data_IF_641313004479
#
_entry.id   IF_641313004479
#
_cell.length_a   1.000
_cell.length_b   1.000
_cell.length_c   1.000
_cell.angle_alpha   90.00
_cell.angle_beta   90.00
_cell.angle_gamma   90.00
#
_symmetry.space_group_name_H-M   'P 1'
#
loop_
_entity.id
_entity.type
_entity.pdbx_description
1 polymer ?
#
# COMPACT_ATOMS: atom_id res chain seq x y z
N UNK A 1 -34.80 -20.92 -38.93
CA UNK A 1 -33.43 -20.45 -39.59
C UNK A 1 -32.84 -19.46 -38.30
N UNK A 2 -31.27 -19.48 -38.16
CA UNK A 2 -31.04 -19.05 -36.77
C UNK A 2 -31.38 -17.76 -36.39
N UNK A 3 -31.63 -17.21 -34.66
CA UNK A 3 -31.42 -16.47 -33.91
C UNK A 3 -29.96 -15.82 -33.99
N UNK A 4 -29.58 -14.39 -33.73
CA UNK A 4 -28.30 -14.46 -33.19
C UNK A 4 -27.83 -12.89 -32.63
N UNK A 5 -28.36 -13.32 -31.49
CA UNK A 5 -28.37 -12.67 -30.37
C UNK A 5 -26.69 -12.44 -29.97
N UNK A 6 -26.12 -10.83 -30.49
CA UNK A 6 -24.65 -10.75 -30.22
C UNK A 6 -24.79 -9.87 -28.63
N UNK A 7 -24.76 -10.24 -27.35
CA UNK A 7 -24.51 -9.36 -26.48
C UNK A 7 -23.17 -9.44 -26.47
N UNK A 8 -22.09 -8.14 -26.69
CA UNK A 8 -21.14 -8.23 -26.00
C UNK A 8 -20.78 -7.47 -24.78
N UNK A 9 -20.12 -8.43 -23.97
CA UNK A 9 -18.82 -7.86 -23.00
C UNK A 9 -19.39 -7.27 -21.16
N UNK A 10 -19.44 -7.77 -20.80
CA UNK A 10 -19.93 -6.93 -19.51
C UNK A 10 -18.67 -6.73 -18.82
N UNK A 11 -18.49 -5.59 -18.58
CA UNK A 11 -17.32 -4.67 -17.91
C UNK A 11 -17.29 -5.61 -16.72
N UNK A 12 -16.09 -5.64 -16.31
CA UNK A 12 -15.69 -6.72 -14.97
C UNK A 12 -16.44 -6.30 -14.22
N UNK A 13 -17.31 -6.45 -13.19
CA UNK A 13 -17.98 -6.01 -12.05
C UNK A 13 -16.72 -5.89 -11.07
N UNK A 14 -16.37 -4.83 -9.83
CA UNK A 14 -15.72 -4.97 -9.06
C UNK A 14 -16.19 -6.19 -8.26
N UNK A 15 -15.01 -7.05 -7.92
CA UNK A 15 -15.39 -8.34 -6.99
C UNK A 15 -16.14 -7.28 -5.77
N UNK A 16 -16.91 -7.77 -5.09
CA UNK A 16 -17.37 -7.61 -3.78
C UNK A 16 -16.38 -7.99 -2.97
N UNK A 17 -16.04 -6.62 -2.30
CA UNK A 17 -14.96 -7.06 -1.37
C UNK A 17 -15.69 -7.42 -0.18
N UNK A 18 -15.12 -8.50 0.83
CA UNK A 18 -15.71 -8.53 1.96
C UNK A 18 -15.76 -7.54 2.93
N UNK A 19 -16.62 -7.05 2.99
CA UNK A 19 -16.69 -5.64 4.25
C UNK A 19 -16.93 -7.18 5.32
N UNK A 20 -15.69 -7.58 6.09
CA UNK A 20 -15.89 -7.79 7.25
C UNK A 20 -16.02 -6.42 8.31
N UNK A 21 -16.78 -6.91 9.59
CA UNK A 21 -17.28 -6.02 10.34
C UNK A 21 -15.94 -5.49 11.41
N UNK A 22 -14.90 -6.43 11.01
CA UNK A 22 -13.25 -6.40 12.17
C UNK A 22 -12.39 -6.13 10.82
N UNK A 23 -11.54 -5.02 10.93
CA UNK A 23 -10.63 -4.59 10.23
C UNK A 23 -10.54 -3.67 8.67
N UNK A 24 -9.13 -3.22 8.42
CA UNK A 24 -9.07 -2.37 6.99
C UNK A 24 -9.27 -3.47 6.06
N UNK A 25 -9.30 -3.33 4.94
CA UNK A 25 -9.39 -4.00 3.48
C UNK A 25 -8.74 -2.68 2.69
N UNK A 26 -7.96 -3.06 1.67
CA UNK A 26 -6.78 -2.38 0.98
C UNK A 26 -6.55 -2.45 -0.28
N UNK A 27 -6.05 -2.17 -1.23
CA UNK A 27 -5.43 -2.04 -2.46
C UNK A 27 -4.45 -1.14 -2.56
N UNK A 28 -2.91 -1.71 -2.83
CA UNK A 28 -1.94 -1.30 -3.55
C UNK A 28 -2.36 -0.80 -4.81
N UNK A 29 -2.28 0.16 -5.60
CA UNK A 29 -2.27 0.68 -6.97
C UNK A 29 -0.94 1.65 -7.71
N UNK A 30 -0.88 1.06 -8.08
CA UNK A 30 0.27 1.75 -9.18
C UNK A 30 -0.51 2.75 -10.30
N UNK A 31 0.20 3.82 -9.65
CA UNK A 31 -0.35 5.18 -10.53
C UNK A 31 0.90 5.86 -11.85
N UNK A 32 0.11 6.12 -12.28
CA UNK A 32 1.20 6.58 -14.32
C UNK A 32 0.68 7.47 -14.33
N UNK A 33 1.83 8.47 -14.25
CA UNK A 33 1.53 10.20 -15.31
C UNK A 33 1.56 10.51 -16.20
N UNK A 34 1.61 9.34 -16.79
CA UNK A 34 1.51 8.93 -18.63
C UNK A 34 0.34 9.31 -19.21
N UNK A 35 -0.07 9.83 -19.68
CA UNK A 35 -1.39 10.33 -20.70
C UNK A 35 -1.95 8.98 -21.36
N UNK A 36 -2.73 7.96 -21.30
CA UNK A 36 -3.54 6.92 -22.04
C UNK A 36 -3.12 5.67 -21.14
N UNK A 37 -1.97 5.65 -20.41
CA UNK A 37 -1.63 4.68 -19.34
C UNK A 37 -2.77 4.27 -18.26
N UNK A 38 -3.39 3.48 -18.44
CA UNK A 38 -4.44 3.48 -16.77
C UNK A 38 -3.31 2.69 -15.61
N UNK A 39 -3.84 3.35 -14.36
CA UNK A 39 -3.78 2.86 -13.40
C UNK A 39 -3.50 1.31 -13.20
N UNK A 40 -2.72 0.88 -12.36
CA UNK A 40 -2.83 -0.83 -12.31
C UNK A 40 -2.46 -1.47 -10.52
N UNK A 41 -3.01 -2.26 -10.99
CA UNK A 41 -2.70 -2.90 -8.99
C UNK A 41 -1.24 -3.23 -9.15
N UNK A 42 -0.75 -3.01 -7.96
CA UNK A 42 0.84 -3.46 -7.35
C UNK A 42 0.68 -4.75 -6.55
N UNK A 43 1.14 -5.68 -7.37
CA UNK A 43 1.16 -6.96 -6.72
C UNK A 43 2.43 -7.17 -5.80
N UNK A 44 2.06 -8.20 -5.22
CA UNK A 44 3.82 -8.72 -4.12
C UNK A 44 4.22 -7.77 -3.18
N UNK A 45 4.72 -7.98 -2.54
CA UNK A 45 5.18 -7.52 -1.50
C UNK A 45 4.62 -7.30 -0.10
N UNK A 46 4.97 -6.12 0.43
CA UNK A 46 4.14 -5.86 2.04
C UNK A 46 3.63 -4.51 1.82
N UNK A 47 2.59 -3.93 3.06
CA UNK A 47 2.41 -2.99 3.54
C UNK A 47 2.55 -3.03 5.07
N UNK A 48 3.38 -2.12 5.20
CA UNK A 48 3.88 -2.01 6.80
C UNK A 48 3.27 -0.97 7.36
N UNK A 49 2.28 -0.82 8.60
CA UNK A 49 2.00 0.18 9.99
C UNK A 49 2.64 0.09 10.77
N UNK A 50 3.43 1.33 11.39
CA UNK A 50 4.52 1.70 12.26
C UNK A 50 3.84 2.66 13.18
N UNK A 51 3.31 2.77 14.73
CA UNK A 51 3.13 3.96 15.72
C UNK A 51 3.99 5.03 14.98
N UNK A 52 3.08 6.43 15.19
CA UNK A 52 3.65 7.31 15.44
C UNK A 52 4.94 7.86 16.22
N UNK A 53 5.24 7.17 17.03
CA UNK A 53 6.15 7.22 17.82
C UNK A 53 7.42 7.12 17.18
N UNK A 54 7.67 5.56 16.13
CA UNK A 54 8.78 4.97 15.39
C UNK A 54 9.25 6.01 13.89
N UNK A 55 8.81 7.10 14.02
CA UNK A 55 8.94 8.46 13.12
C UNK A 55 10.43 8.83 12.54
N UNK A 56 10.91 8.92 14.13
CA UNK A 56 12.14 9.24 13.90
C UNK A 56 13.15 8.17 13.93
N UNK A 57 13.01 6.79 14.45
CA UNK A 57 13.57 5.72 13.99
C UNK A 57 13.60 5.57 12.57
N UNK A 58 12.35 5.55 11.92
CA UNK A 58 12.39 5.75 10.25
C UNK A 58 13.19 6.81 9.40
N UNK A 59 13.10 8.00 10.12
CA UNK A 59 14.37 9.02 9.30
C UNK A 59 15.42 8.40 9.75
N UNK A 60 15.71 7.99 10.85
CA UNK A 60 17.45 7.62 10.54
C UNK A 60 17.59 6.57 9.35
N UNK A 61 16.74 5.53 9.66
CA UNK A 61 17.01 4.48 8.45
C UNK A 61 16.97 4.84 6.85
N UNK A 62 15.99 5.74 6.88
CA UNK A 62 15.69 6.68 5.65
C UNK A 62 17.27 7.48 5.58
N UNK A 63 17.96 7.74 5.72
CA UNK A 63 19.25 8.62 5.76
C UNK A 63 19.66 9.82 6.86
N UNK A 64 20.40 10.44 7.26
CA UNK A 64 20.80 11.94 8.15
C UNK A 64 20.10 12.70 7.30
N UNK A 65 19.35 13.87 7.93
CA UNK A 65 19.26 15.07 7.40
C UNK A 65 17.61 14.57 6.58
N UNK A 66 16.70 13.44 6.47
CA UNK A 66 15.77 13.11 5.78
C UNK A 66 14.65 13.86 6.33
N UNK A 67 13.86 14.32 5.89
CA UNK A 67 12.61 14.87 6.67
C UNK A 67 11.66 13.88 6.41
N UNK A 68 10.24 14.24 7.64
CA UNK A 68 9.53 13.04 7.23
C UNK A 68 8.05 13.22 5.58
N UNK A 69 8.10 14.84 5.21
CA UNK A 69 7.25 15.05 4.02
C UNK A 69 8.89 14.14 2.88
N UNK A 70 9.87 13.52 3.19
CA UNK A 70 10.44 13.00 2.45
C UNK A 70 10.24 11.69 2.42
N UNK A 71 10.04 11.21 3.59
CA UNK A 71 9.79 9.39 3.93
C UNK A 71 8.56 8.70 2.35
N UNK A 72 8.00 9.54 2.15
CA UNK A 72 6.89 9.56 0.85
C UNK A 72 7.63 9.05 -0.44
N UNK A 73 8.86 9.12 -0.63
CA UNK A 73 9.74 9.38 -1.97
C UNK A 73 10.89 8.39 -1.40
N UNK A 74 11.54 8.29 -0.15
CA UNK A 74 12.16 7.53 0.20
C UNK A 74 11.99 6.26 -0.21
N UNK A 75 13.68 5.09 -0.17
CA UNK A 75 14.09 4.06 -0.47
C UNK A 75 15.06 3.93 0.57
N UNK A 76 14.78 2.51 1.43
CA UNK A 76 15.64 2.33 2.04
C UNK A 76 15.22 0.95 2.71
N UNK A 77 16.41 0.31 2.94
CA UNK A 77 16.04 -1.13 3.33
C UNK A 77 15.30 -1.27 4.93
N UNK A 78 14.57 -2.21 5.08
CA UNK A 78 13.79 -2.21 6.24
C UNK A 78 13.92 -4.26 6.93
N UNK A 79 14.44 -4.49 7.80
CA UNK A 79 14.53 -5.82 7.73
C UNK A 79 12.78 -6.01 8.37
N UNK A 80 12.79 -7.00 8.55
CA UNK A 80 11.30 -7.79 9.17
C UNK A 80 11.53 -7.53 10.64
N UNK A 81 12.61 -7.96 11.30
CA UNK A 81 13.41 -7.78 12.58
C UNK A 81 12.90 -6.17 12.84
N UNK A 82 13.34 -5.29 12.25
CA UNK A 82 13.40 -3.93 12.69
C UNK A 82 11.40 -3.56 12.46
N UNK A 83 11.03 -4.32 12.02
CA UNK A 83 9.38 -3.73 11.94
C UNK A 83 8.85 -4.00 13.57
N UNK A 84 8.78 -5.26 13.88
CA UNK A 84 8.71 -6.31 15.18
C UNK A 84 9.37 -5.07 16.13
N UNK A 85 10.73 -4.34 16.30
CA UNK A 85 11.36 -3.72 17.36
C UNK A 85 10.46 -2.64 17.15
N UNK A 86 10.41 -2.00 16.26
CA UNK A 86 9.40 -0.62 16.41
C UNK A 86 7.89 -0.74 16.43
N UNK A 87 7.71 -1.96 16.94
CA UNK A 87 5.74 -2.59 17.03
C UNK A 87 5.30 -2.15 16.33
N UNK A 88 5.65 -2.49 14.84
CA UNK A 88 5.29 -2.66 13.74
C UNK A 88 3.74 -3.61 13.44
N UNK A 89 3.07 -3.47 12.35
CA UNK A 89 2.37 -4.44 12.01
C UNK A 89 2.61 -4.76 10.33
N UNK A 90 3.13 -6.10 9.54
CA UNK A 90 3.14 -6.13 8.40
C UNK A 90 2.14 -6.83 7.31
N UNK A 91 1.31 -6.22 6.44
CA UNK A 91 0.11 -7.09 6.29
C UNK A 91 1.03 -7.95 4.82
N UNK A 92 0.74 -8.47 3.95
CA UNK A 92 0.96 -9.13 2.61
C UNK A 92 0.18 -8.68 1.70
N UNK A 93 0.70 -8.52 0.56
CA UNK A 93 -0.17 -7.71 -0.81
C UNK A 93 -0.18 -8.46 -1.58
N UNK A 94 -1.35 -9.31 -1.27
CA UNK A 94 -1.65 -10.52 -2.62
C UNK A 94 -1.47 -10.04 -4.16
N UNK A 95 -1.75 -11.08 -5.13
CA UNK A 95 -1.50 -10.80 -6.97
C UNK A 95 -2.53 -10.17 -7.33
N UNK A 96 -3.32 -9.76 -6.86
CA UNK A 96 -4.41 -8.71 -6.78
C UNK A 96 -4.07 -7.05 -6.66
N UNK A 97 -2.90 -7.25 -5.70
CA UNK A 97 -2.52 -5.85 -4.97
C UNK A 97 -3.19 -5.62 -3.50
N UNK A 98 -3.97 -6.81 -3.01
CA UNK A 98 -4.76 -6.15 -1.69
C UNK A 98 -4.58 -6.80 -0.61
N UNK A 99 -4.55 -6.21 0.43
CA UNK A 99 -4.33 -6.46 1.63
C UNK A 99 -5.30 -6.30 2.70
N UNK A 100 -4.84 -6.83 3.74
CA UNK A 100 -5.58 -6.57 5.35
C UNK A 100 -4.90 -6.32 6.49
N UNK A 101 -5.34 -5.10 6.99
CA UNK A 101 -5.02 -4.18 8.73
C UNK A 101 -6.09 -4.73 9.41
N UNK A 102 -5.55 -5.12 10.88
CA UNK A 102 -6.13 -5.08 11.66
C UNK A 102 -6.17 -3.94 13.08
N UNK A 103 -5.38 -2.90 12.15
CA UNK A 103 -5.17 -1.62 13.42
C UNK A 103 -5.48 -0.73 12.73
N UNK A 104 -5.69 0.35 13.83
CA UNK A 104 -6.28 1.37 13.27
C UNK A 104 -5.81 2.64 14.32
N UNK A 105 -6.39 4.40 13.89
CA UNK A 105 -5.74 5.55 14.39
C UNK A 105 -4.88 5.85 13.81
N UNK A 106 -4.17 6.92 13.73
CA UNK A 106 -2.64 7.55 13.44
C UNK A 106 -1.24 6.69 13.38
N UNK A 107 -1.35 6.50 12.09
CA UNK A 107 -0.07 5.43 11.94
C UNK A 107 0.92 5.77 10.77
N UNK A 108 2.31 5.14 11.00
CA UNK A 108 2.97 5.45 9.45
C UNK A 108 3.02 4.38 8.84
N UNK A 109 2.54 4.65 7.49
CA UNK A 109 2.31 3.23 6.46
C UNK A 109 3.29 3.15 5.24
N UNK A 110 3.94 2.56 5.14
CA UNK A 110 4.91 2.65 4.14
C UNK A 110 4.57 1.14 3.53
N UNK A 111 5.33 1.20 2.11
CA UNK A 111 4.81 0.02 0.86
C UNK A 111 6.74 -0.44 1.59
N UNK A 112 6.78 -1.97 1.46
CA UNK A 112 7.68 -2.71 1.22
C UNK A 112 7.77 -3.72 -0.03
N UNK A 113 8.73 -3.19 -1.10
CA UNK A 113 8.63 -4.66 -2.15
C UNK A 113 10.01 -4.87 -2.31
N UNK A 114 10.33 -6.24 -2.51
CA UNK A 114 11.25 -7.04 -2.95
C UNK A 114 11.97 -6.42 -4.30
N UNK A 115 13.14 -5.86 -4.06
CA UNK A 115 13.99 -5.54 -5.22
C UNK A 115 14.03 -6.20 -5.88
N UNK A 116 13.39 -6.58 -7.40
CA UNK A 116 14.38 -7.36 -8.24
C UNK A 116 15.66 -7.36 -8.47
N UNK A 117 16.81 -5.99 -8.36
CA UNK A 117 17.27 -6.56 -8.80
C UNK A 117 18.70 -7.21 -7.75
N UNK A 118 18.69 -7.20 -6.39
CA UNK A 118 18.85 -7.62 -5.08
C UNK A 118 18.69 -8.60 -4.39
N UNK A 119 17.65 -8.86 -4.61
CA UNK A 119 16.50 -10.00 -3.44
C UNK A 119 16.39 -9.11 -2.06
N UNK A 120 16.74 -7.77 -1.68
CA UNK A 120 16.57 -7.21 -0.55
C UNK A 120 15.21 -6.55 -0.45
N UNK A 121 14.55 -6.31 0.42
CA UNK A 121 13.41 -6.14 0.69
C UNK A 121 13.37 -4.37 1.20
N UNK A 122 13.07 -3.64 0.70
CA UNK A 122 12.55 -1.87 0.66
C UNK A 122 11.79 -1.71 0.88
N UNK A 123 11.47 -0.58 1.54
CA UNK A 123 10.36 0.36 1.60
C UNK A 123 10.22 1.71 0.11
N UNK A 124 9.00 1.41 -0.41
CA UNK A 124 9.02 2.13 -1.75
C UNK A 124 8.27 3.55 -0.70
N UNK A 125 8.32 4.45 -0.02
CA UNK A 125 8.17 5.32 0.92
C UNK A 125 7.14 4.53 2.09
N UNK A 126 7.02 5.98 2.67
CA UNK A 126 5.64 6.36 3.82
C UNK A 126 5.46 7.44 4.24
N UNK A 127 4.30 7.37 4.88
CA UNK A 127 3.16 8.56 4.62
C UNK A 127 2.76 8.02 6.01
N UNK A 128 2.33 9.40 7.04
CA UNK A 128 1.17 9.21 7.82
C UNK A 128 -0.15 9.48 7.30
N UNK A 129 -1.19 8.18 7.70
CA UNK A 129 -2.48 8.09 7.79
C UNK A 129 -3.33 7.84 8.99
N UNK A 130 -4.61 8.13 9.02
CA UNK A 130 -5.54 7.92 10.29
C UNK A 130 -6.71 6.50 9.64
N UNK A 131 -6.23 5.80 10.25
CA UNK A 131 -6.32 4.08 9.54
C UNK A 131 -8.09 3.75 10.35
N UNK A 132 -9.29 3.88 9.51
CA UNK A 132 -10.66 3.46 10.57
C UNK A 132 -10.27 2.31 11.15
N UNK A 133 -11.58 2.20 11.99
CA UNK A 133 -11.52 1.08 12.63
C UNK A 133 -12.27 -0.24 11.51
N UNK A 134 -12.41 -0.08 10.20
CA UNK A 134 -13.28 -0.87 9.24
C UNK A 134 -13.52 0.42 8.03
N UNK A 135 -13.39 -0.67 6.91
CA UNK A 135 -13.34 0.16 5.67
C UNK A 135 -12.34 -0.64 4.26
N UNK A 136 -12.31 0.56 3.79
CA UNK A 136 -11.53 0.14 2.52
C UNK A 136 -10.33 1.83 2.39
N UNK A 137 -9.33 1.24 2.31
CA UNK A 137 -7.96 1.78 1.76
C UNK A 137 -7.28 1.74 0.67
N UNK A 138 -7.38 2.55 -0.05
CA UNK A 138 -6.40 2.61 -1.11
C UNK A 138 -5.10 3.41 -0.63
N UNK A 139 -3.98 2.60 -0.80
CA UNK A 139 -2.56 3.19 -0.98
C UNK A 139 -1.89 3.01 -2.43
N UNK A 140 -1.38 4.36 -2.69
CA UNK A 140 -0.42 4.58 -4.44
C UNK A 140 0.84 4.88 -4.18
N UNK A 141 1.16 4.13 -5.41
CA UNK A 141 2.35 4.34 -5.62
C UNK A 141 2.61 4.76 -6.77
N UNK A 142 3.27 5.96 -6.87
CA UNK A 142 3.93 6.84 -8.50
C UNK A 142 4.64 7.74 -8.36
N UNK A 143 5.08 8.53 -9.03
CA UNK A 143 5.72 9.61 -9.60
C UNK A 143 5.93 10.83 -8.26
N UNK A 144 4.68 10.79 -7.76
CA UNK A 144 4.08 11.72 -6.52
C UNK A 144 4.49 10.99 -5.13
N UNK A 145 4.94 9.68 -4.64
CA UNK A 145 5.70 9.29 -4.06
C UNK A 145 4.69 8.41 -3.30
N UNK A 146 4.27 7.63 -2.22
CA UNK A 146 3.22 7.04 -1.23
C UNK A 146 2.60 8.06 -1.34
N UNK A 147 1.22 7.90 -1.57
CA UNK A 147 0.02 8.33 -0.74
C UNK A 147 -1.23 7.35 0.33
N UNK A 148 -2.28 7.21 0.87
CA UNK A 148 -3.26 6.52 1.76
C UNK A 148 -4.16 7.36 1.19
N UNK A 149 -5.38 6.70 1.14
CA UNK A 149 -6.88 7.39 0.75
C UNK A 149 -7.48 6.35 1.34
N UNK A 150 -7.98 6.84 2.53
CA UNK A 150 -9.30 6.31 3.35
C UNK A 150 -11.36 6.58 2.80
N UNK A 151 -11.38 5.43 2.05
CA UNK A 151 -12.52 5.48 0.82
C UNK A 151 -13.68 5.49 2.46
N UNK A 152 -14.41 6.19 2.18
CA UNK A 152 -15.60 6.50 3.48
C UNK A 152 -16.90 6.14 2.54
#
# INVERSE_FOLDING_TARGET
MVLGLLALGGCGQPRDLPTSDDGVVGTVVAVSDVSGIPDAPDPDGWVVTLPTAAVDDVLALAGEGTLERELRYSRFTMAPETVDELGGTVAEVDGAGRFRLDVVGERLVCRLSASRWNGEVGAAGCVRADLPAGGVVRVTLGEAGLAVEVET
#
